data_IF_522502479298
#
_entry.id   IF_522502479298
#
_cell.length_a   1.000
_cell.length_b   1.000
_cell.length_c   1.000
_cell.angle_alpha   90.00
_cell.angle_beta   90.00
_cell.angle_gamma   90.00
#
_symmetry.space_group_name_H-M   'P 1'
#
loop_
_entity.id
_entity.type
_entity.pdbx_description
1 polymer ?
#
# COMPACT_ATOMS: atom_id res chain seq x y z
N UNK A 1 -211.29 -37.17 -52.26
CA UNK A 1 -210.43 -37.15 -50.98
C UNK A 1 -209.49 -38.27 -51.25
N UNK A 2 -209.80 -39.46 -51.99
CA UNK A 2 -208.13 -40.40 -52.83
C UNK A 2 -207.35 -39.88 -53.57
N UNK A 3 -207.87 -38.51 -54.56
CA UNK A 3 -207.09 -37.94 -55.36
C UNK A 3 -205.95 -36.88 -54.90
N UNK A 4 -206.54 -36.03 -53.95
CA UNK A 4 -205.36 -35.36 -53.10
C UNK A 4 -204.36 -35.83 -52.33
N UNK A 5 -204.82 -37.50 -51.90
CA UNK A 5 -203.45 -38.23 -51.29
C UNK A 5 -202.85 -38.52 -51.78
N UNK A 6 -202.68 -38.51 -53.03
CA UNK A 6 -201.93 -39.36 -54.17
C UNK A 6 -200.98 -38.48 -54.91
N UNK A 7 -201.86 -37.16 -54.53
CA UNK A 7 -201.09 -35.98 -55.46
C UNK A 7 -199.88 -35.12 -54.36
N UNK A 8 -199.99 -35.80 -52.90
CA UNK A 8 -199.60 -35.15 -52.06
C UNK A 8 -198.50 -36.24 -51.32
N UNK A 9 -198.84 -37.72 -52.07
CA UNK A 9 -197.70 -38.53 -51.96
C UNK A 9 -196.68 -38.48 -52.85
N UNK A 10 -196.91 -37.96 -54.00
CA UNK A 10 -196.56 -37.83 -55.66
C UNK A 10 -195.20 -36.59 -55.81
N UNK A 11 -195.85 -35.37 -54.76
CA UNK A 11 -194.74 -34.37 -54.17
C UNK A 11 -193.91 -34.51 -53.43
N UNK A 12 -194.25 -35.69 -52.35
CA UNK A 12 -193.65 -35.87 -51.25
C UNK A 12 -192.03 -36.74 -52.07
N UNK A 13 -193.00 -37.76 -52.77
CA UNK A 13 -191.96 -38.59 -53.37
C UNK A 13 -190.72 -37.86 -54.26
N UNK A 14 -191.74 -37.28 -55.15
CA UNK A 14 -190.42 -36.13 -56.09
C UNK A 14 -189.64 -35.14 -55.02
N UNK A 15 -190.45 -34.68 -54.31
CA UNK A 15 -188.91 -33.98 -53.57
C UNK A 15 -187.95 -34.73 -52.22
N UNK A 16 -188.02 -36.02 -52.24
CA UNK A 16 -187.35 -37.57 -51.71
C UNK A 16 -186.21 -37.45 -52.85
N UNK A 17 -186.66 -37.59 -54.08
CA UNK A 17 -185.79 -37.79 -55.33
C UNK A 17 -184.82 -37.09 -55.48
N UNK A 18 -185.45 -35.37 -55.27
CA UNK A 18 -185.03 -33.98 -55.99
C UNK A 18 -183.93 -34.24 -54.67
N UNK A 19 -183.85 -34.28 -53.40
CA UNK A 19 -182.77 -34.48 -52.11
C UNK A 19 -182.49 -35.40 -52.01
N UNK A 20 -182.44 -36.85 -52.13
CA UNK A 20 -181.75 -37.95 -53.11
C UNK A 20 -180.35 -37.57 -53.99
N UNK A 21 -180.98 -36.66 -55.05
CA UNK A 21 -180.05 -36.74 -55.76
C UNK A 21 -179.22 -35.40 -56.06
N UNK A 22 -179.71 -34.48 -54.63
CA UNK A 22 -178.69 -33.45 -54.49
C UNK A 22 -177.99 -34.35 -53.18
N UNK A 23 -178.04 -34.55 -51.96
CA UNK A 23 -177.14 -35.47 -51.47
C UNK A 23 -176.14 -36.29 -52.53
N UNK A 24 -176.81 -37.34 -53.37
CA UNK A 24 -175.57 -37.77 -54.27
C UNK A 24 -174.72 -37.28 -54.99
N UNK A 25 -175.39 -35.92 -56.00
CA UNK A 25 -173.98 -34.92 -55.95
C UNK A 25 -173.17 -34.33 -55.19
N UNK A 26 -173.52 -33.58 -54.10
CA UNK A 26 -172.84 -33.41 -52.66
C UNK A 26 -171.83 -34.50 -52.89
N UNK A 27 -172.56 -35.64 -52.52
CA UNK A 27 -171.14 -36.87 -52.25
C UNK A 27 -170.24 -37.13 -52.90
N UNK A 28 -170.73 -36.79 -54.53
CA UNK A 28 -169.69 -37.35 -55.28
C UNK A 28 -168.73 -35.80 -55.84
N UNK A 29 -169.32 -34.60 -55.34
CA UNK A 29 -168.66 -33.66 -55.10
C UNK A 29 -167.46 -33.64 -54.13
N UNK A 30 -167.91 -34.19 -52.74
CA UNK A 30 -166.94 -34.14 -51.73
C UNK A 30 -165.75 -35.16 -52.15
N UNK A 31 -166.54 -36.35 -52.75
CA UNK A 31 -165.33 -37.28 -53.07
C UNK A 31 -164.49 -37.12 -54.06
N UNK A 32 -165.02 -36.15 -54.90
CA UNK A 32 -163.63 -35.29 -55.86
C UNK A 32 -162.78 -34.68 -55.20
N UNK A 33 -163.13 -33.38 -54.16
CA UNK A 33 -162.72 -32.87 -53.51
C UNK A 33 -161.20 -33.27 -52.31
N UNK A 34 -162.07 -34.53 -52.13
CA UNK A 34 -161.11 -35.50 -51.21
C UNK A 34 -159.97 -35.67 -52.09
N UNK A 35 -160.47 -36.31 -53.77
CA UNK A 35 -159.34 -37.02 -54.09
C UNK A 35 -158.25 -35.94 -54.41
N UNK A 36 -158.90 -35.21 -55.20
CA UNK A 36 -157.83 -34.13 -55.24
C UNK A 36 -156.72 -33.30 -54.74
N UNK A 37 -157.71 -33.49 -53.11
CA UNK A 37 -156.65 -33.47 -51.68
C UNK A 37 -155.26 -34.45 -51.61
N UNK A 38 -155.81 -35.66 -51.30
CA UNK A 38 -154.96 -36.59 -51.64
C UNK A 38 -153.66 -36.55 -52.69
N UNK A 39 -154.30 -36.25 -54.01
CA UNK A 39 -153.41 -36.24 -54.94
C UNK A 39 -152.29 -34.90 -55.21
N UNK A 40 -153.12 -33.60 -54.26
CA UNK A 40 -151.91 -32.78 -53.92
C UNK A 40 -151.02 -33.40 -53.07
N UNK A 41 -151.87 -34.13 -52.45
CA UNK A 41 -150.61 -34.25 -50.58
C UNK A 41 -149.82 -35.15 -51.15
N UNK A 42 -150.17 -36.08 -52.37
CA UNK A 42 -149.07 -37.20 -52.48
C UNK A 42 -147.97 -36.35 -53.51
N UNK A 43 -148.48 -35.39 -54.09
CA UNK A 43 -147.38 -34.77 -55.11
C UNK A 43 -146.14 -33.81 -54.02
N UNK A 44 -146.57 -33.50 -53.07
CA UNK A 44 -146.25 -32.68 -52.08
C UNK A 44 -145.08 -33.16 -50.92
N UNK A 45 -145.80 -34.42 -50.76
CA UNK A 45 -144.77 -35.57 -49.95
C UNK A 45 -143.89 -36.30 -51.06
N UNK A 46 -143.72 -36.35 -52.34
CA UNK A 46 -142.98 -36.98 -53.08
C UNK A 46 -143.08 -38.64 -53.11
N UNK A 47 -144.34 -39.11 -52.75
CA UNK A 47 -144.91 -40.24 -53.11
C UNK A 47 -144.43 -40.29 -54.73
N UNK A 48 -144.02 -41.41 -55.15
CA UNK A 48 -143.67 -41.75 -56.80
C UNK A 48 -145.10 -42.33 -57.22
N UNK A 49 -145.45 -41.89 -58.55
CA UNK A 49 -147.27 -41.87 -58.38
C UNK A 49 -147.56 -43.17 -59.32
N UNK A 50 -147.16 -44.44 -59.21
CA UNK A 50 -147.08 -45.24 -60.79
C UNK A 50 -148.56 -45.57 -60.70
N UNK A 51 -149.48 -45.47 -59.37
CA UNK A 51 -150.70 -46.26 -59.50
C UNK A 51 -151.76 -45.32 -58.68
N UNK A 52 -152.53 -44.79 -58.89
CA UNK A 52 -153.64 -43.49 -58.45
C UNK A 52 -154.70 -44.78 -57.92
N UNK A 53 -154.95 -46.15 -58.09
CA UNK A 53 -156.11 -47.00 -57.67
C UNK A 53 -155.56 -47.39 -56.05
N UNK A 54 -154.71 -47.47 -55.84
CA UNK A 54 -154.09 -47.88 -54.34
C UNK A 54 -153.66 -46.92 -53.31
N UNK A 55 -153.85 -45.32 -53.62
CA UNK A 55 -152.93 -44.87 -52.87
C UNK A 55 -154.44 -44.52 -51.16
N UNK A 56 -154.10 -45.39 -50.00
CA UNK A 56 -154.31 -44.91 -48.93
C UNK A 56 -153.86 -43.86 -48.10
N UNK A 57 -154.98 -43.59 -47.40
CA UNK A 57 -154.69 -42.17 -46.33
C UNK A 57 -153.43 -42.74 -45.45
N UNK A 58 -152.95 -43.87 -45.19
CA UNK A 58 -152.19 -44.29 -44.79
C UNK A 58 -150.44 -44.37 -44.97
N UNK A 59 -150.39 -44.50 -46.69
CA UNK A 59 -149.74 -44.79 -47.17
C UNK A 59 -148.59 -43.38 -47.51
N UNK A 60 -149.48 -42.33 -47.58
CA UNK A 60 -149.45 -40.80 -47.41
C UNK A 60 -148.60 -40.40 -45.80
N UNK A 61 -149.80 -41.19 -44.73
CA UNK A 61 -149.39 -40.62 -43.40
C UNK A 61 -147.46 -41.45 -43.55
N UNK A 62 -147.43 -42.39 -43.64
CA UNK A 62 -146.29 -43.14 -43.53
C UNK A 62 -145.25 -42.56 -44.08
N UNK A 63 -145.32 -41.94 -45.57
CA UNK A 63 -144.36 -41.17 -46.37
C UNK A 63 -143.69 -39.76 -45.61
N UNK A 64 -145.07 -38.89 -45.06
CA UNK A 64 -144.87 -37.81 -44.10
C UNK A 64 -144.07 -38.31 -42.66
N UNK A 65 -144.60 -38.97 -42.04
CA UNK A 65 -143.86 -39.46 -41.15
C UNK A 65 -142.06 -39.26 -41.25
N UNK A 66 -142.16 -40.56 -42.79
CA UNK A 66 -140.39 -40.78 -43.30
C UNK A 66 -139.41 -39.38 -43.51
N UNK A 67 -140.50 -38.61 -44.08
CA UNK A 67 -140.15 -37.27 -44.43
C UNK A 67 -139.15 -36.05 -42.99
N UNK A 68 -140.56 -36.75 -42.08
CA UNK A 68 -140.37 -35.47 -40.75
C UNK A 68 -139.00 -36.36 -39.98
N UNK A 69 -139.02 -37.66 -40.33
CA UNK A 69 -137.64 -38.62 -39.30
C UNK A 69 -136.48 -38.28 -40.32
N UNK A 70 -136.34 -38.06 -41.74
CA UNK A 70 -135.53 -37.96 -42.52
C UNK A 70 -135.02 -36.04 -42.04
N UNK A 71 -135.90 -35.58 -42.20
CA UNK A 71 -135.96 -34.16 -41.72
C UNK A 71 -135.27 -33.80 -40.15
N UNK A 72 -135.25 -34.81 -39.32
CA UNK A 72 -134.54 -34.80 -38.11
C UNK A 72 -133.37 -35.41 -38.51
N UNK A 73 -132.98 -36.00 -38.96
CA UNK A 73 -132.10 -36.99 -38.79
C UNK A 73 -130.72 -35.74 -39.76
N UNK A 74 -131.28 -35.33 -40.58
CA UNK A 74 -130.55 -33.85 -41.63
C UNK A 74 -130.52 -33.05 -40.71
N UNK A 75 -131.11 -32.29 -40.12
CA UNK A 75 -131.05 -31.71 -38.64
C UNK A 75 -130.26 -32.05 -37.78
N UNK A 76 -129.84 -33.78 -37.29
CA UNK A 76 -128.71 -33.57 -36.11
C UNK A 76 -127.68 -33.55 -37.03
N UNK A 77 -127.44 -34.39 -38.57
CA UNK A 77 -126.25 -34.66 -38.98
C UNK A 77 -125.93 -33.20 -39.24
N UNK A 78 -126.62 -31.92 -39.53
CA UNK A 78 -126.18 -30.40 -39.48
C UNK A 78 -125.41 -29.96 -38.48
N UNK A 79 -126.23 -30.29 -36.88
CA UNK A 79 -125.36 -29.48 -36.49
C UNK A 79 -124.00 -30.58 -35.51
N UNK A 80 -124.00 -31.61 -35.67
CA UNK A 80 -122.93 -32.58 -35.74
C UNK A 80 -122.01 -31.94 -36.61
N UNK A 81 -121.98 -31.70 -37.77
CA UNK A 81 -120.88 -31.43 -38.90
C UNK A 81 -120.60 -29.95 -38.20
N UNK A 82 -121.74 -29.04 -38.08
CA UNK A 82 -121.50 -27.70 -37.56
C UNK A 82 -120.43 -27.08 -35.97
N UNK A 83 -121.01 -28.42 -35.07
CA UNK A 83 -120.04 -28.71 -33.98
C UNK A 83 -118.67 -29.53 -34.37
N UNK A 84 -118.58 -30.09 -35.62
CA UNK A 84 -117.17 -30.59 -35.95
C UNK A 84 -116.40 -29.58 -36.51
N UNK A 85 -117.37 -28.64 -36.96
CA UNK A 85 -116.50 -27.88 -37.50
C UNK A 85 -115.79 -26.64 -37.04
N UNK A 86 -116.93 -26.19 -36.07
CA UNK A 86 -116.45 -25.60 -34.47
C UNK A 86 -115.16 -26.08 -34.10
N UNK A 87 -114.82 -27.24 -33.60
CA UNK A 87 -114.14 -27.73 -33.17
C UNK A 87 -112.72 -27.72 -34.07
N UNK A 88 -113.28 -27.62 -35.25
CA UNK A 88 -111.63 -27.80 -35.73
C UNK A 88 -111.01 -26.51 -36.38
N UNK A 89 -112.05 -25.24 -36.57
CA UNK A 89 -111.87 -24.00 -36.47
C UNK A 89 -111.04 -23.60 -35.05
N UNK A 90 -111.29 -24.16 -33.87
CA UNK A 90 -110.67 -23.53 -32.79
C UNK A 90 -109.57 -24.60 -33.00
N UNK A 91 -109.25 -25.54 -33.50
CA UNK A 91 -107.84 -26.66 -33.60
C UNK A 91 -106.99 -25.64 -34.03
N UNK A 92 -107.33 -25.08 -35.27
CA UNK A 92 -106.52 -24.78 -36.50
C UNK A 92 -106.26 -23.00 -36.13
N UNK A 93 -107.10 -22.53 -35.32
CA UNK A 93 -106.56 -21.66 -34.30
C UNK A 93 -105.65 -21.59 -33.24
N UNK A 94 -105.80 -22.64 -32.61
CA UNK A 94 -104.75 -22.55 -31.43
C UNK A 94 -103.21 -23.38 -32.13
N UNK A 95 -103.41 -24.05 -33.53
CA UNK A 95 -102.19 -24.67 -33.93
C UNK A 95 -101.44 -23.33 -34.56
N UNK A 96 -102.03 -22.27 -35.22
CA UNK A 96 -101.40 -20.94 -35.41
C UNK A 96 -101.22 -20.06 -34.40
N UNK A 97 -101.56 -20.01 -33.42
CA UNK A 97 -101.00 -19.35 -31.83
C UNK A 97 -99.99 -20.35 -31.73
N UNK A 98 -99.77 -21.50 -32.06
CA UNK A 98 -98.58 -22.21 -31.30
C UNK A 98 -97.28 -22.00 -32.31
N UNK A 99 -97.90 -22.03 -33.69
CA UNK A 99 -96.96 -21.66 -34.52
C UNK A 99 -95.85 -20.03 -34.43
N UNK A 100 -97.17 -19.20 -34.22
CA UNK A 100 -96.76 -17.85 -33.85
C UNK A 100 -95.63 -17.68 -33.01
N UNK A 101 -95.88 -18.56 -31.65
CA UNK A 101 -95.25 -18.66 -30.41
C UNK A 101 -94.09 -19.29 -30.71
N UNK A 102 -93.68 -20.51 -31.46
CA UNK A 102 -92.94 -20.92 -31.98
C UNK A 102 -91.61 -20.19 -32.56
N UNK A 103 -92.21 -20.03 -33.71
CA UNK A 103 -91.32 -18.49 -34.12
C UNK A 103 -90.62 -17.48 -33.53
N UNK A 104 -91.62 -17.03 -32.86
CA UNK A 104 -91.02 -15.53 -31.88
C UNK A 104 -89.79 -16.66 -30.96
N UNK A 105 -90.26 -17.72 -30.05
CA UNK A 105 -89.21 -18.49 -29.71
C UNK A 105 -87.41 -18.90 -30.22
N UNK A 106 -88.20 -19.04 -31.75
CA UNK A 106 -86.88 -19.33 -32.80
C UNK A 106 -85.80 -18.65 -32.84
N UNK A 107 -86.77 -16.74 -33.10
CA UNK A 107 -85.98 -15.70 -33.48
C UNK A 107 -85.16 -14.83 -31.71
N UNK A 108 -85.92 -15.54 -30.97
CA UNK A 108 -85.17 -15.14 -29.64
C UNK A 108 -84.19 -16.26 -29.34
N UNK A 109 -84.09 -17.27 -29.52
CA UNK A 109 -82.83 -18.49 -29.09
C UNK A 109 -81.59 -17.58 -30.46
N UNK A 110 -81.60 -17.53 -31.66
CA UNK A 110 -81.44 -17.38 -32.61
C UNK A 110 -80.66 -15.74 -32.46
N UNK A 111 -81.26 -14.95 -31.89
CA UNK A 111 -80.40 -13.93 -31.70
C UNK A 111 -79.56 -14.33 -30.09
N UNK A 112 -79.74 -15.36 -29.49
CA UNK A 112 -79.29 -15.49 -28.55
C UNK A 112 -77.88 -16.22 -28.81
N UNK A 113 -78.03 -17.14 -29.58
CA UNK A 113 -76.49 -18.06 -30.26
C UNK A 113 -75.94 -16.94 -30.99
N UNK A 114 -76.17 -16.12 -31.73
CA UNK A 114 -75.60 -15.02 -32.46
C UNK A 114 -74.86 -14.55 -31.57
N UNK A 115 -75.20 -13.69 -30.52
CA UNK A 115 -74.83 -13.27 -29.43
C UNK A 115 -73.53 -13.88 -28.53
N UNK A 116 -74.18 -15.06 -28.47
CA UNK A 116 -72.48 -16.13 -27.83
C UNK A 116 -71.52 -16.58 -28.56
N UNK A 117 -71.88 -16.40 -30.16
CA UNK A 117 -71.30 -16.76 -31.17
C UNK A 117 -69.74 -15.31 -30.96
N UNK A 118 -70.32 -14.57 -30.99
CA UNK A 118 -69.63 -13.25 -30.98
C UNK A 118 -68.79 -13.08 -29.86
N UNK A 119 -69.57 -13.47 -28.01
CA UNK A 119 -68.71 -13.39 -27.32
C UNK A 119 -67.40 -14.43 -27.01
N UNK A 120 -68.10 -15.65 -27.56
CA UNK A 120 -66.35 -16.41 -28.01
C UNK A 120 -65.78 -16.16 -28.68
N UNK A 121 -65.89 -15.18 -30.07
CA UNK A 121 -64.84 -14.66 -30.92
C UNK A 121 -64.01 -13.75 -30.27
N UNK A 122 -64.65 -12.92 -29.45
CA UNK A 122 -64.25 -11.55 -28.46
C UNK A 122 -62.94 -12.14 -27.67
N UNK A 123 -63.79 -13.27 -26.77
CA UNK A 123 -62.82 -14.37 -25.96
C UNK A 123 -61.54 -14.99 -26.38
N UNK A 124 -61.47 -15.60 -27.70
CA UNK A 124 -60.68 -16.39 -28.79
C UNK A 124 -59.50 -15.34 -28.61
N UNK A 125 -59.87 -13.87 -28.91
CA UNK A 125 -58.82 -12.84 -29.34
C UNK A 125 -58.22 -12.31 -28.19
N UNK A 126 -58.71 -11.75 -27.28
CA UNK A 126 -58.50 -11.83 -25.60
C UNK A 126 -57.81 -13.09 -25.32
N UNK A 127 -57.57 -13.98 -25.35
CA UNK A 127 -56.57 -15.25 -25.34
C UNK A 127 -55.51 -15.17 -25.87
N UNK A 128 -55.81 -14.96 -27.10
CA UNK A 128 -54.45 -15.22 -28.23
C UNK A 128 -53.56 -13.71 -27.43
N UNK A 129 -54.38 -12.41 -27.21
CA UNK A 129 -53.57 -11.50 -26.64
C UNK A 129 -52.55 -11.38 -25.46
N UNK A 130 -53.41 -12.32 -24.51
CA UNK A 130 -52.87 -12.37 -22.98
C UNK A 130 -51.79 -13.53 -23.26
N UNK A 131 -52.17 -14.54 -24.37
CA UNK A 131 -50.97 -15.80 -24.45
C UNK A 131 -49.96 -14.73 -25.33
N UNK A 132 -49.36 -13.89 -26.20
CA UNK A 132 -49.06 -13.64 -26.89
C UNK A 132 -48.28 -12.50 -25.57
N UNK A 133 -48.66 -11.46 -24.85
CA UNK A 133 -48.14 -10.88 -23.32
C UNK A 133 -47.25 -11.44 -22.73
N UNK A 134 -47.75 -13.22 -22.55
CA UNK A 134 -47.33 -14.10 -21.49
C UNK A 134 -45.69 -14.19 -21.99
N UNK A 135 -46.06 -14.32 -23.43
CA UNK A 135 -44.40 -14.74 -24.10
C UNK A 135 -43.51 -14.37 -24.31
N UNK A 136 -43.95 -12.63 -24.38
CA UNK A 136 -43.27 -11.22 -23.87
C UNK A 136 -42.29 -11.35 -22.91
N UNK A 137 -42.98 -11.16 -21.83
CA UNK A 137 -42.98 -11.62 -20.15
C UNK A 137 -41.66 -12.61 -19.78
N UNK A 138 -42.00 -13.73 -20.64
CA UNK A 138 -41.57 -14.65 -20.43
C UNK A 138 -39.96 -14.58 -20.94
N UNK A 139 -39.85 -14.07 -22.03
CA UNK A 139 -38.36 -13.68 -22.68
C UNK A 139 -37.78 -12.34 -21.42
N UNK A 140 -38.41 -11.18 -21.25
CA UNK A 140 -38.74 -10.53 -20.34
C UNK A 140 -37.44 -11.09 -19.13
N UNK A 141 -38.39 -12.05 -18.28
CA UNK A 141 -38.22 -12.61 -17.12
C UNK A 141 -36.59 -13.26 -17.02
N UNK A 142 -36.53 -13.91 -18.38
CA UNK A 142 -34.96 -14.68 -18.55
C UNK A 142 -33.59 -14.01 -18.95
N UNK A 143 -34.18 -12.45 -19.72
CA UNK A 143 -33.05 -11.54 -19.93
C UNK A 143 -32.66 -11.10 -18.05
N UNK A 144 -33.93 -10.55 -17.45
CA UNK A 144 -33.57 -10.05 -16.32
C UNK A 144 -32.63 -10.78 -15.51
N UNK A 145 -32.87 -12.14 -15.33
CA UNK A 145 -32.18 -13.46 -14.57
C UNK A 145 -31.42 -13.67 -14.96
N UNK A 146 -30.94 -13.16 -16.34
CA UNK A 146 -29.19 -13.58 -16.99
C UNK A 146 -28.60 -12.38 -16.05
N UNK A 147 -29.05 -11.23 -16.59
CA UNK A 147 -28.52 -10.00 -15.99
C UNK A 147 -27.83 -9.91 -14.81
N UNK A 148 -29.04 -10.43 -13.80
CA UNK A 148 -28.97 -10.19 -12.43
C UNK A 148 -27.77 -11.54 -12.16
N UNK A 149 -27.51 -12.45 -13.15
CA UNK A 149 -26.54 -13.73 -13.09
C UNK A 149 -25.25 -13.23 -13.46
N UNK A 150 -25.63 -11.67 -14.31
CA UNK A 150 -24.00 -11.24 -14.76
C UNK A 150 -23.50 -10.38 -13.69
N UNK A 151 -24.16 -9.56 -12.49
CA UNK A 151 -23.79 -8.79 -11.80
C UNK A 151 -23.91 -9.59 -10.31
N UNK A 152 -24.65 -10.40 -10.01
CA UNK A 152 -23.63 -11.24 -9.07
C UNK A 152 -22.45 -11.67 -9.27
N UNK A 153 -21.92 -12.46 -10.64
CA UNK A 153 -21.00 -12.86 -11.01
C UNK A 153 -19.57 -11.55 -11.17
N UNK A 154 -20.09 -10.19 -11.21
CA UNK A 154 -19.16 -8.84 -11.27
C UNK A 154 -18.99 -8.66 -9.94
N UNK A 155 -20.19 -8.35 -9.07
CA UNK A 155 -20.04 -8.40 -7.30
C UNK A 155 -19.21 -9.45 -7.15
N UNK A 156 -19.27 -10.93 -6.95
CA UNK A 156 -18.56 -11.85 -6.17
C UNK A 156 -16.78 -11.24 -7.00
N UNK A 157 -16.66 -10.99 -7.69
CA UNK A 157 -15.21 -10.56 -8.59
C UNK A 157 -14.70 -9.47 -7.55
N UNK A 158 -15.42 -8.32 -7.59
CA UNK A 158 -15.22 -6.90 -6.84
C UNK A 158 -14.99 -7.10 -5.28
N UNK A 159 -15.89 -8.10 -4.87
CA UNK A 159 -16.09 -8.66 -3.75
C UNK A 159 -14.26 -9.39 -2.84
N UNK A 160 -14.08 -9.83 -3.97
CA UNK A 160 -13.11 -10.83 -4.19
C UNK A 160 -11.83 -9.88 -4.13
N UNK A 161 -11.30 -8.66 -4.76
CA UNK A 161 -10.55 -7.77 -5.11
C UNK A 161 -10.41 -7.19 -4.37
N UNK A 162 -11.20 -6.53 -2.67
CA UNK A 162 -11.48 -5.99 -2.14
C UNK A 162 -10.81 -6.77 -1.09
N UNK A 163 -10.73 -8.13 -0.68
CA UNK A 163 -10.61 -8.84 0.25
C UNK A 163 -9.08 -8.62 0.00
N UNK A 164 -8.42 -8.83 -1.01
CA UNK A 164 -7.44 -8.85 -1.79
C UNK A 164 -6.20 -7.56 -0.88
N UNK A 165 -7.16 -6.54 -1.40
CA UNK A 165 -6.81 -4.87 -1.21
C UNK A 165 -6.49 -4.85 0.72
N UNK A 166 -7.61 -5.44 1.34
CA UNK A 166 -8.03 -5.34 2.66
C UNK A 166 -6.32 -5.88 3.17
N UNK A 167 -6.71 -7.07 2.68
CA UNK A 167 -5.13 -8.09 3.25
C UNK A 167 -4.06 -7.41 3.09
N UNK A 168 -3.81 -6.92 2.20
CA UNK A 168 -2.41 -5.91 1.28
C UNK A 168 -2.31 -4.70 2.41
N UNK A 169 -3.72 -4.23 2.34
CA UNK A 169 -3.16 -3.01 3.59
C UNK A 169 -3.14 -3.18 4.74
N UNK A 170 -3.21 -4.66 5.41
CA UNK A 170 -2.91 -5.24 6.70
C UNK A 170 -1.61 -5.44 6.32
N UNK A 171 -0.97 -6.06 5.78
CA UNK A 171 0.52 -6.57 5.62
C UNK A 171 1.55 -5.17 5.81
N UNK A 172 1.02 -3.97 4.66
CA UNK A 172 1.64 -2.16 4.66
C UNK A 172 1.67 -1.78 5.69
N UNK A 173 0.94 -2.26 6.72
CA UNK A 173 0.76 -1.18 7.98
C UNK A 173 1.69 -2.09 9.25
N UNK A 174 1.65 -3.46 9.39
CA UNK A 174 2.83 -4.71 9.93
C UNK A 174 3.97 -3.91 9.52
N UNK A 175 4.43 -4.23 8.30
CA UNK A 175 5.42 -3.45 7.49
C UNK A 175 6.00 -2.26 7.71
N UNK A 176 5.41 -0.99 8.08
CA UNK A 176 5.32 0.30 8.23
C UNK A 176 5.85 0.11 9.86
N UNK A 177 5.22 -0.38 10.51
CA UNK A 177 5.26 -0.12 12.47
C UNK A 177 6.39 -1.08 12.35
N UNK A 178 7.21 -1.88 11.72
CA UNK A 178 8.61 -2.90 12.23
C UNK A 178 9.47 -1.77 11.43
N UNK A 179 8.82 -0.85 10.42
CA UNK A 179 9.98 0.12 9.82
C UNK A 179 10.42 1.06 10.65
N UNK A 180 9.05 1.61 11.49
CA UNK A 180 8.94 3.00 12.51
C UNK A 180 9.95 2.41 13.73
N UNK A 181 9.76 1.40 14.46
CA UNK A 181 10.77 0.57 15.34
C UNK A 181 11.81 0.79 15.12
N UNK A 182 12.14 0.14 13.74
CA UNK A 182 13.71 0.06 13.41
C UNK A 182 14.41 1.75 13.52
N UNK A 183 13.41 2.90 12.99
CA UNK A 183 13.86 4.13 12.55
C UNK A 183 14.26 4.71 14.30
N UNK A 184 13.20 4.38 15.25
CA UNK A 184 13.52 4.35 16.83
C UNK A 184 14.47 3.81 17.29
N UNK A 185 14.60 2.85 17.14
CA UNK A 185 16.00 2.11 17.71
C UNK A 185 17.36 2.50 17.31
N UNK A 186 17.24 3.16 15.92
CA UNK A 186 18.48 3.27 15.14
C UNK A 186 18.77 5.43 15.61
N UNK A 187 17.63 5.61 15.98
CA UNK A 187 17.56 7.35 16.52
C UNK A 187 17.82 7.21 17.93
N UNK A 188 17.85 6.32 18.58
CA UNK A 188 18.72 6.01 20.21
C UNK A 188 19.49 5.79 20.44
N UNK A 189 20.49 4.53 19.22
CA UNK A 189 21.42 4.09 19.14
C UNK A 189 22.51 5.63 18.94
N UNK A 190 21.69 5.94 17.70
CA UNK A 190 22.73 7.48 17.14
C UNK A 190 22.77 8.71 18.21
N UNK A 191 22.13 8.35 19.25
CA UNK A 191 21.44 9.85 20.23
C UNK A 191 22.98 9.24 21.33
N UNK A 192 22.96 8.02 21.58
CA UNK A 192 23.90 7.42 22.35
C UNK A 192 25.29 7.42 22.27
N UNK A 193 25.66 7.28 20.57
CA UNK A 193 27.24 7.37 20.24
C UNK A 193 27.68 8.84 20.12
N UNK A 194 26.49 9.84 20.04
CA UNK A 194 26.47 11.62 20.23
C UNK A 194 27.25 11.22 21.42
N UNK A 195 26.27 11.53 22.06
CA UNK A 195 26.78 11.11 23.76
C UNK A 195 27.65 11.00 24.21
N UNK A 196 28.03 9.68 23.89
CA UNK A 196 29.31 9.10 24.39
C UNK A 196 30.01 9.47 23.42
N UNK A 197 30.43 9.93 22.03
CA UNK A 197 31.34 10.75 22.16
C UNK A 197 31.59 12.33 22.50
N UNK A 198 30.55 13.13 22.62
CA UNK A 198 30.57 14.48 23.34
C UNK A 198 31.34 13.97 24.69
N UNK A 199 31.24 13.21 25.45
CA UNK A 199 31.53 12.95 27.03
C UNK A 199 33.06 12.62 26.86
N UNK A 200 33.19 11.81 25.74
CA UNK A 200 34.74 11.72 25.47
C UNK A 200 36.01 12.98 24.90
N UNK A 201 35.00 13.80 24.38
CA UNK A 201 35.81 15.46 23.80
C UNK A 201 35.82 16.06 25.17
N UNK A 202 35.05 16.01 25.81
CA UNK A 202 34.69 17.04 27.25
C UNK A 202 35.83 17.15 28.24
N UNK A 203 35.99 17.86 28.65
CA UNK A 203 37.31 17.82 29.42
C UNK A 203 36.47 18.78 30.92
N UNK A 204 37.57 18.63 32.32
CA UNK A 204 36.78 19.51 33.30
C UNK A 204 36.90 20.76 32.96
N UNK A 205 37.65 21.11 32.08
CA UNK A 205 37.25 22.81 31.79
C UNK A 205 36.52 23.43 30.65
N UNK A 206 35.79 22.20 29.99
CA UNK A 206 35.23 22.26 28.75
C UNK A 206 34.15 21.18 28.34
N UNK A 207 33.08 21.45 28.27
CA UNK A 207 32.26 20.79 28.12
C UNK A 207 31.57 20.75 26.59
N UNK A 208 31.36 19.45 25.64
CA UNK A 208 30.92 19.69 24.47
C UNK A 208 29.59 19.00 24.36
N UNK A 209 28.63 19.67 23.79
CA UNK A 209 27.10 18.98 23.61
C UNK A 209 27.29 18.10 22.74
N UNK A 210 26.61 16.96 23.07
CA UNK A 210 26.02 15.88 22.82
C UNK A 210 24.95 15.82 20.75
N UNK A 211 25.71 17.13 20.19
CA UNK A 211 25.27 17.36 18.78
C UNK A 211 26.36 17.25 17.82
N UNK A 212 26.36 16.64 16.47
CA UNK A 212 27.20 16.50 15.68
C UNK A 212 28.09 17.92 15.38
N UNK A 213 27.44 18.93 15.08
CA UNK A 213 28.48 20.17 15.17
C UNK A 213 28.49 20.33 16.38
N UNK A 214 28.82 20.35 17.05
CA UNK A 214 29.61 20.81 18.42
C UNK A 214 30.74 19.78 19.05
N UNK A 215 30.63 18.80 18.45
CA UNK A 215 31.73 17.36 18.30
C UNK A 215 32.38 17.72 17.37
N UNK A 216 31.87 17.94 16.17
CA UNK A 216 32.62 18.54 15.07
C UNK A 216 33.80 19.54 15.12
N UNK A 217 33.17 20.59 15.70
CA UNK A 217 34.00 22.06 16.30
C UNK A 217 34.94 21.63 17.35
N UNK A 218 34.36 20.95 18.09
CA UNK A 218 35.86 20.08 19.40
C UNK A 218 36.97 19.77 18.62
N UNK A 219 36.65 18.59 17.67
CA UNK A 219 37.51 18.14 17.11
C UNK A 219 38.34 18.80 15.93
N UNK A 220 37.89 19.94 15.49
CA UNK A 220 39.02 21.18 14.67
C UNK A 220 39.35 21.16 15.98
N UNK A 221 39.02 22.28 16.54
CA UNK A 221 40.09 23.15 18.04
C UNK A 221 41.02 22.17 18.46
N UNK A 222 40.74 20.75 18.36
CA UNK A 222 41.99 19.99 19.37
C UNK A 222 43.01 19.63 17.90
N UNK A 223 42.75 19.59 16.86
CA UNK A 223 43.16 19.19 15.70
C UNK A 223 44.01 20.96 15.28
N UNK A 224 43.69 21.87 15.37
CA UNK A 224 44.55 23.22 15.47
C UNK A 224 45.43 23.31 17.11
N UNK A 225 45.10 22.51 17.89
CA UNK A 225 45.70 23.11 19.41
C UNK A 225 46.73 21.94 19.03
N UNK A 226 46.74 20.68 18.25
CA UNK A 226 47.94 20.08 18.44
C UNK A 226 49.06 20.23 17.44
N UNK A 227 48.57 20.91 16.07
CA UNK A 227 49.27 21.64 15.53
C UNK A 227 50.25 22.21 15.91
N UNK A 228 49.62 23.78 16.46
CA UNK A 228 49.81 24.66 17.46
C UNK A 228 51.30 24.25 18.54
N UNK A 229 50.89 22.93 18.84
CA UNK A 229 51.77 22.17 19.89
C UNK A 229 52.98 22.06 19.07
N UNK A 230 52.69 21.10 17.65
CA UNK A 230 53.71 20.20 17.21
C UNK A 230 54.58 21.62 16.46
N UNK A 231 54.25 22.32 16.26
CA UNK A 231 55.27 23.49 15.84
C UNK A 231 56.10 24.48 16.99
N UNK A 232 55.23 24.55 18.20
CA UNK A 232 56.52 25.13 19.55
C UNK A 232 57.05 23.80 19.75
N UNK A 233 56.75 22.36 19.69
CA UNK A 233 58.01 21.24 19.92
C UNK A 233 59.09 21.36 18.94
N UNK A 234 58.93 21.96 17.80
CA UNK A 234 59.86 21.64 17.14
C UNK A 234 60.82 22.55 16.58
N UNK A 235 60.32 23.72 17.17
CA UNK A 235 61.16 25.08 17.67
C UNK A 235 61.98 25.17 18.74
N UNK A 236 61.25 24.37 19.73
CA UNK A 236 62.28 24.20 20.92
C UNK A 236 63.39 23.37 20.97
N UNK A 237 62.85 22.07 19.55
CA UNK A 237 63.53 20.98 19.20
C UNK A 237 65.15 21.92 18.37
N UNK A 238 64.74 23.19 17.75
CA UNK A 238 65.64 24.16 16.96
C UNK A 238 66.61 24.61 17.89
N UNK A 239 66.28 25.13 19.02
CA UNK A 239 66.54 26.34 20.02
C UNK A 239 67.74 24.87 20.80
N UNK A 240 67.08 23.70 21.38
CA UNK A 240 68.12 23.01 21.71
C UNK A 240 69.04 22.67 21.06
N UNK A 241 68.95 22.43 19.99
CA UNK A 241 70.31 22.08 19.20
C UNK A 241 71.60 23.24 18.85
N UNK A 242 70.56 24.22 18.76
CA UNK A 242 71.41 25.89 18.80
C UNK A 242 72.83 25.61 19.76
N UNK A 243 71.53 25.67 21.17
CA UNK A 243 72.48 25.61 22.41
C UNK A 243 73.14 24.86 22.28
N UNK A 244 73.08 23.66 22.32
CA UNK A 244 73.79 22.18 22.31
C UNK A 244 75.57 22.41 20.99
N UNK A 245 74.95 23.08 20.25
CA UNK A 245 76.36 23.17 19.18
C UNK A 245 76.48 24.64 20.10
N UNK A 246 76.40 25.54 20.59
CA UNK A 246 77.00 26.63 21.28
C UNK A 246 77.70 25.98 22.33
N UNK A 247 77.52 24.99 23.44
CA UNK A 247 77.85 24.53 24.09
C UNK A 247 79.56 23.74 23.61
N UNK A 248 78.85 22.61 22.60
CA UNK A 248 80.07 22.02 21.61
C UNK A 248 81.38 22.79 21.63
N UNK A 249 81.07 23.95 21.47
CA UNK A 249 82.05 25.15 20.65
C UNK A 249 82.73 26.04 22.34
N UNK A 250 81.63 25.81 23.33
CA UNK A 250 82.43 26.64 24.69
C UNK A 250 83.16 25.59 24.83
N UNK A 251 82.80 24.52 24.93
CA UNK A 251 83.94 23.16 25.24
C UNK A 251 85.25 22.97 24.35
N UNK A 252 84.94 23.06 23.00
CA UNK A 252 85.99 22.99 22.36
C UNK A 252 87.15 24.15 22.77
N UNK A 253 87.09 25.13 22.97
CA UNK A 253 87.72 26.59 23.36
C UNK A 253 88.26 26.50 24.92
N UNK A 254 87.30 25.76 25.34
CA UNK A 254 87.88 25.61 26.85
C UNK A 254 88.95 24.50 26.93
N UNK A 255 89.17 23.76 26.30
CA UNK A 255 89.57 22.55 26.21
C UNK A 255 91.28 23.27 25.57
N UNK A 256 90.75 24.21 24.47
CA UNK A 256 92.46 24.68 23.89
C UNK A 256 92.38 25.95 25.07
N UNK A 257 92.21 26.00 25.71
CA UNK A 257 92.25 27.16 26.70
C UNK A 257 93.37 26.49 27.35
N UNK A 258 92.66 25.03 27.68
CA UNK A 258 93.25 24.26 29.13
C UNK A 258 94.91 23.53 28.56
N UNK A 259 94.69 23.01 27.27
CA UNK A 259 95.88 22.55 26.85
C UNK A 259 97.09 23.95 26.46
N UNK A 260 96.50 25.34 26.28
CA UNK A 260 97.77 25.98 25.97
C UNK A 260 98.15 26.86 27.45
N UNK A 261 96.98 26.82 28.65
CA UNK A 261 97.47 26.41 30.25
C UNK A 261 98.60 25.60 30.39
N UNK A 262 98.64 24.28 30.18
CA UNK A 262 99.26 23.57 30.66
C UNK A 262 100.61 23.55 30.19
N UNK A 263 100.81 24.30 28.60
CA UNK A 263 102.00 24.36 28.09
C UNK A 263 102.74 25.22 27.92
N UNK A 264 101.77 26.55 29.06
CA UNK A 264 102.39 27.77 29.93
C UNK A 264 103.15 27.02 31.17
N UNK A 265 102.23 26.29 31.71
CA UNK A 265 102.66 25.65 33.11
C UNK A 265 104.73 24.88 32.72
N UNK A 266 104.35 24.13 31.68
CA UNK A 266 105.57 23.38 31.39
C UNK A 266 106.38 24.24 31.04
N UNK A 267 106.31 25.07 30.46
CA UNK A 267 107.20 26.44 30.35
C UNK A 267 108.02 27.07 31.04
N UNK A 268 107.32 27.23 32.11
CA UNK A 268 107.62 27.51 33.22
C UNK A 268 108.69 26.98 34.21
N UNK A 269 108.41 25.61 34.39
CA UNK A 269 108.65 24.66 34.95
C UNK A 269 110.34 24.25 34.21
N UNK A 270 110.10 24.58 32.84
CA UNK A 270 111.65 24.66 32.27
C UNK A 270 112.35 25.85 33.04
N UNK A 271 112.23 26.67 32.48
CA UNK A 271 112.38 28.29 33.26
C UNK A 271 112.62 28.10 34.30
N UNK A 272 111.92 27.70 35.24
CA UNK A 272 112.89 27.66 36.49
C UNK A 272 113.64 26.77 36.92
N UNK A 273 113.61 25.51 36.26
CA UNK A 273 114.83 24.32 36.17
C UNK A 273 115.77 25.04 35.50
N UNK A 274 115.72 25.95 34.36
CA UNK A 274 116.65 26.71 34.15
C UNK A 274 117.54 27.59 34.86
N UNK A 275 116.56 27.99 35.71
CA UNK A 275 117.33 29.71 36.65
C UNK A 275 117.60 28.64 38.18
N UNK A 276 117.32 27.27 38.24
CA UNK A 276 117.68 26.44 39.52
C UNK A 276 118.94 25.92 39.18
N UNK A 277 119.45 25.86 37.85
CA UNK A 277 120.38 25.20 37.49
C UNK A 277 121.85 26.30 37.46
N UNK A 278 121.09 27.54 36.65
CA UNK A 278 122.34 28.73 36.63
C UNK A 278 122.48 28.76 38.34
N UNK A 279 121.74 29.02 39.13
CA UNK A 279 122.05 29.43 40.88
C UNK A 279 122.95 28.33 41.11
N UNK A 280 122.63 27.08 40.46
CA UNK A 280 124.18 26.13 40.90
C UNK A 280 125.14 26.08 40.76
N UNK A 281 125.52 26.77 39.24
CA UNK A 281 126.70 26.88 38.45
C UNK A 281 127.28 28.35 39.27
N UNK A 282 126.37 29.22 38.97
CA UNK A 282 126.83 30.32 40.20
C UNK A 282 127.68 29.83 41.27
N UNK A 283 126.52 29.43 42.19
CA UNK A 283 127.25 29.02 43.53
C UNK A 283 128.73 28.08 44.12
N UNK A 284 128.75 26.96 42.32
CA UNK A 284 129.91 26.50 42.23
C UNK A 284 130.74 27.15 41.81
N UNK A 285 130.58 28.43 41.13
CA UNK A 285 131.76 29.20 40.68
C UNK A 285 131.81 30.11 41.98
N UNK A 286 131.41 30.64 42.91
CA UNK A 286 131.93 31.44 44.03
C UNK A 286 132.11 30.42 44.99
N UNK A 287 132.11 29.40 45.34
CA UNK A 287 132.92 27.87 45.90
C UNK A 287 134.21 27.82 45.39
N UNK A 288 134.58 27.96 44.06
CA UNK A 288 135.45 27.58 43.29
C UNK A 288 136.78 28.57 43.14
N UNK A 289 136.01 30.26 43.25
CA UNK A 289 136.11 31.31 43.28
C UNK A 289 136.75 32.04 44.77
N UNK A 290 136.33 30.73 45.98
CA UNK A 290 136.77 31.23 47.34
C UNK A 290 137.75 30.35 47.60
N UNK A 291 137.87 28.96 47.06
CA UNK A 291 138.63 27.86 46.82
C UNK A 291 139.95 28.77 46.28
N UNK A 292 139.86 28.97 45.35
CA UNK A 292 141.31 29.94 44.58
C UNK A 292 141.78 31.28 45.13
N UNK A 293 140.97 32.10 45.80
CA UNK A 293 141.28 32.90 46.55
C UNK A 293 142.10 32.51 48.20
N UNK A 294 141.60 31.38 49.09
CA UNK A 294 142.47 30.57 49.53
C UNK A 294 143.66 29.83 49.07
N UNK A 295 143.75 29.02 48.17
CA UNK A 295 144.94 28.68 47.69
C UNK A 295 146.12 29.54 47.37
N UNK A 296 145.39 30.84 46.52
CA UNK A 296 146.05 32.18 46.25
C UNK A 296 146.74 32.67 47.46
N UNK A 297 145.90 32.67 49.02
CA UNK A 297 146.47 32.64 50.33
C UNK A 297 147.63 32.16 50.54
N UNK A 298 146.86 30.58 50.44
CA UNK A 298 148.40 29.77 51.39
C UNK A 298 149.41 29.90 50.20
N UNK A 299 149.46 30.22 49.04
CA UNK A 299 150.87 30.08 47.99
C UNK A 299 151.30 31.23 48.12
N UNK A 300 150.52 32.54 48.62
CA UNK A 300 151.49 33.84 49.06
C UNK A 300 152.02 33.89 50.25
N UNK A 301 151.50 33.05 51.44
CA UNK A 301 152.33 32.74 52.95
C UNK A 301 153.12 31.68 52.60
N UNK A 302 153.06 30.92 51.74
CA UNK A 302 154.05 30.22 51.65
C UNK A 302 155.92 31.06 50.98
N UNK A 303 155.56 31.74 49.93
CA UNK A 303 156.48 32.35 49.56
C UNK A 303 156.81 33.89 50.25
N UNK A 304 156.12 34.31 51.32
CA UNK A 304 156.40 35.10 51.99
C UNK A 304 157.33 34.05 53.49
N UNK A 305 156.80 33.32 53.45
CA UNK A 305 158.15 31.80 54.42
C UNK A 305 159.19 31.64 53.69
N UNK A 306 159.28 31.19 51.98
CA UNK A 306 160.39 31.01 51.46
C UNK A 306 161.17 32.24 51.33
N UNK A 307 161.10 33.46 51.64
CA UNK A 307 161.59 35.05 51.36
C UNK A 307 161.95 35.02 52.89
N UNK A 308 161.70 35.11 54.09
CA UNK A 308 162.19 34.59 55.18
C UNK A 308 163.41 33.74 55.14
N UNK A 309 162.97 32.44 55.34
CA UNK A 309 163.93 31.60 55.31
C UNK A 309 165.52 32.05 54.25
N UNK A 310 165.05 33.29 53.31
CA UNK A 310 166.48 33.45 52.18
C UNK A 310 166.76 34.97 52.58
N UNK A 311 166.36 35.21 53.87
CA UNK A 311 166.65 36.69 54.31
C UNK A 311 166.49 37.89 52.91
N UNK A 312 165.13 37.99 52.36
CA UNK A 312 164.56 38.44 51.72
C UNK A 312 163.98 39.38 52.13
N UNK A 313 163.36 39.70 53.22
CA UNK A 313 161.92 40.26 53.61
C UNK A 313 161.95 41.36 53.52
N UNK A 314 162.93 42.69 53.67
CA UNK A 314 162.47 43.39 52.96
C UNK A 314 162.55 44.17 51.41
N UNK A 315 163.25 42.96 50.85
CA UNK A 315 162.76 43.47 49.26
C UNK A 315 161.67 42.86 48.58
N UNK A 316 161.09 41.71 49.15
CA UNK A 316 159.98 41.25 49.01
C UNK A 316 158.21 41.93 49.22
N UNK A 317 158.42 42.54 50.29
CA UNK A 317 157.14 43.43 50.51
C UNK A 317 156.59 44.51 49.29
N UNK A 318 157.21 44.98 48.64
CA UNK A 318 157.29 45.90 47.21
C UNK A 318 156.83 45.85 46.02
N UNK A 319 157.76 44.39 46.18
CA UNK A 319 157.37 43.47 44.41
C UNK A 319 155.80 42.69 45.21
N UNK A 320 154.88 42.83 43.47
CA UNK A 320 154.01 42.16 43.09
C UNK A 320 154.03 41.04 43.38
N UNK A 321 153.05 39.66 43.53
CA UNK A 321 153.05 38.28 43.66
C UNK A 321 153.86 38.09 42.60
N UNK A 322 153.53 38.90 40.76
CA UNK A 322 154.59 37.82 39.91
C UNK A 322 155.71 38.02 40.01
N UNK A 323 156.40 39.20 40.16
CA UNK A 323 157.50 39.15 40.36
C UNK A 323 158.30 38.82 41.51
N UNK A 324 157.56 38.87 42.57
CA UNK A 324 158.10 37.98 44.13
C UNK A 324 158.87 36.28 43.83
N UNK A 325 158.32 35.72 43.21
CA UNK A 325 158.39 34.83 43.17
C UNK A 325 159.28 34.53 41.85
N UNK A 326 159.78 34.88 40.90
CA UNK A 326 161.25 35.15 40.19
C UNK A 326 162.44 35.66 40.93
N UNK A 327 162.23 36.59 41.93
CA UNK A 327 163.46 37.03 42.76
C UNK A 327 163.54 36.45 44.33
N UNK A 328 162.27 35.61 44.49
CA UNK A 328 163.42 34.84 45.12
C UNK A 328 163.56 33.38 44.63
N UNK A 329 163.37 33.23 43.62
CA UNK A 329 164.54 32.08 42.39
C UNK A 329 165.84 32.19 42.84
N UNK A 330 165.60 34.35 41.67
CA UNK A 330 167.35 34.40 42.21
C UNK A 330 168.09 34.19 42.65
N UNK A 331 167.20 34.63 44.75
CA UNK A 331 168.06 34.93 45.14
C UNK A 331 168.61 33.42 45.91
N UNK A 332 167.71 32.72 45.76
CA UNK A 332 167.79 30.99 45.82
C UNK A 332 169.38 30.58 45.25
N UNK A 333 169.72 30.82 43.92
CA UNK A 333 170.47 30.80 43.38
C UNK A 333 171.76 31.57 43.34
N UNK A 334 171.93 32.82 44.06
CA UNK A 334 172.98 33.37 44.50
C UNK A 334 173.56 32.85 45.62
N UNK A 335 172.53 32.34 46.51
CA UNK A 335 173.07 31.65 47.86
C UNK A 335 173.15 30.15 47.47
N UNK A 336 172.99 29.65 46.89
CA UNK A 336 173.84 28.32 46.09
C UNK A 336 175.24 28.76 45.75
N UNK A 337 175.20 29.63 45.05
CA UNK A 337 176.53 30.35 44.38
C UNK A 337 177.84 30.56 45.61
N UNK A 338 176.86 30.91 46.06
CA UNK A 338 178.10 31.60 47.25
C UNK A 338 178.32 30.11 48.14
N UNK A 339 177.39 29.59 48.80
CA UNK A 339 177.95 28.40 49.33
C UNK A 339 178.99 27.26 48.46
N UNK A 340 179.22 27.58 47.19
CA UNK A 340 179.95 26.65 46.22
C UNK A 340 181.29 27.59 46.32
N UNK A 341 181.27 28.51 46.97
CA UNK A 341 182.60 29.53 47.06
C UNK A 341 183.26 29.64 48.26
N UNK A 342 182.23 29.13 49.25
CA UNK A 342 183.24 28.84 50.38
C UNK A 342 183.70 27.55 50.49
N UNK A 343 183.09 26.46 50.07
CA UNK A 343 183.95 25.39 49.81
C UNK A 343 184.91 24.89 49.39
N UNK A 344 185.62 26.23 47.98
CA UNK A 344 186.36 26.16 47.86
C UNK A 344 187.62 26.83 48.54
N UNK A 345 187.71 27.82 49.68
CA UNK A 345 188.25 28.43 49.84
C UNK A 345 188.36 27.72 51.11
N UNK A 346 187.90 26.36 51.84
CA UNK A 346 187.81 25.78 53.12
C UNK A 346 189.12 24.77 52.98
N UNK A 347 189.52 24.73 51.46
CA UNK A 347 190.41 23.28 51.36
C UNK A 347 192.01 23.91 50.78
N UNK A 348 191.98 25.23 50.90
CA UNK A 348 193.31 25.75 50.42
C UNK A 348 193.84 26.23 51.48
N UNK A 349 193.38 26.37 53.01
CA UNK A 349 193.86 27.10 54.00
C UNK A 349 194.11 25.96 55.65
N UNK A 350 194.24 24.66 54.54
CA UNK A 350 194.17 23.60 55.99
C UNK A 350 195.61 22.59 55.35
N UNK A 351 196.10 22.75 54.53
CA UNK A 351 197.12 22.14 54.36
C UNK A 351 198.53 22.82 54.04
N UNK A 352 199.18 22.61 55.53
CA UNK A 352 200.60 22.75 55.66
C UNK A 352 201.06 23.86 55.91
N UNK A 353 201.37 25.08 57.26
CA UNK A 353 202.30 24.41 58.23
C UNK A 353 202.22 23.13 59.12
N UNK A 354 202.96 22.22 58.43
CA UNK A 354 203.76 21.10 59.50
C UNK A 354 204.49 20.25 58.75
N UNK A 355 206.14 20.23 59.09
CA UNK A 355 206.85 19.64 58.68
C UNK A 355 207.51 19.51 57.44
#
# INVERSE_FOLDING_TARGET
>A
YSEEKIKELETKIRKLEFDLNAEEQKKESLKLQIQDFVRRLSVALGADLLDFAYINSESLFHKAAELIQETARLRNKICSIQDTLGSVELDLKNCRENLERSLLEKESLHRQCTAQVMEIDRLKQEKQTVEMQHRVLEREFVDVKNELAASNRSLDKATGTIGQHETMICQMRDDLALKEEKIQRLSTDHKHILDSVAILLSTPARFVDSSETSIKDRILELMNDNNDKSVQVERLREKLTAESQQLARYVSLYDQATVKIRSLEDEKTHMDAQLQKADTEINACEISRDALIRDKSTFVNFLERLARALNMNEISQDLGIDLHTETILMRAEQLARLESEKLVDKVRYNNCEEE
#
